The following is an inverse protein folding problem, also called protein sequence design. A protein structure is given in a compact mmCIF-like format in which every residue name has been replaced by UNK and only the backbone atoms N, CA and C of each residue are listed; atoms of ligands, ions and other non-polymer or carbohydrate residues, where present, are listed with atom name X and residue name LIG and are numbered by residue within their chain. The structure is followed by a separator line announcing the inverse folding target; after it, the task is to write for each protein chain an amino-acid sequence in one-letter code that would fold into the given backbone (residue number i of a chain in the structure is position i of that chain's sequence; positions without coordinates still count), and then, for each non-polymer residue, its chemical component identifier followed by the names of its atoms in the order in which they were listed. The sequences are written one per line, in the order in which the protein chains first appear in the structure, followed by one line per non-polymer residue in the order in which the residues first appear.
data_IF_385237424093
#
_entry.id   IF_385237424093
#
_cell.length_a   1.000
_cell.length_b   1.000
_cell.length_c   1.000
_cell.angle_alpha   90.00
_cell.angle_beta   90.00
_cell.angle_gamma   90.00
#
_symmetry.space_group_name_H-M   'P 1'
#
loop_
_entity.id
_entity.type
_entity.pdbx_description
1 polymer ?
#
# COMPACT_ATOMS: atom_id res chain seq x y z
N UNK A 1 -7.63 -9.21 0.17
CA UNK A 1 -7.37 -7.83 -0.49
C UNK A 1 -8.11 -8.87 -2.08
N UNK A 2 -7.35 -9.03 -2.59
CA UNK A 2 -7.55 -9.68 -4.32
C UNK A 2 -9.40 -9.45 -4.52
N UNK A 3 -9.61 -10.35 -3.96
CA UNK A 3 -11.03 -11.41 -3.68
C UNK A 3 -12.05 -10.10 -3.37
N UNK A 4 -12.00 -9.59 -2.79
CA UNK A 4 -12.71 -8.43 -2.11
C UNK A 4 -12.92 -7.11 -3.09
N UNK A 5 -11.78 -6.74 -3.60
CA UNK A 5 -11.72 -5.96 -4.80
C UNK A 5 -12.83 -6.57 -6.04
N UNK A 6 -11.96 -7.26 -6.31
CA UNK A 6 -12.70 -8.40 -7.64
C UNK A 6 -14.42 -8.04 -7.38
N UNK A 7 -14.92 -8.76 -6.02
CA UNK A 7 -16.48 -8.47 -5.76
C UNK A 7 -17.11 -7.07 -5.61
N UNK A 8 -16.27 -6.31 -5.69
CA UNK A 8 -16.75 -4.91 -5.33
C UNK A 8 -17.53 -4.54 -6.76
N UNK A 9 -19.11 -4.14 -6.20
CA UNK A 9 -20.23 -3.11 -7.11
C UNK A 9 -19.65 -1.92 -7.09
N UNK A 10 -19.19 -0.92 -7.10
CA UNK A 10 -19.03 -0.11 -7.21
C UNK A 10 -17.81 0.62 -7.70
N UNK A 11 -17.97 1.96 -7.85
CA UNK A 11 -16.89 2.29 -9.05
C UNK A 11 -15.53 2.57 -8.34
N UNK A 12 -15.82 3.23 -6.95
CA UNK A 12 -14.52 3.31 -5.79
C UNK A 12 -14.40 1.69 -5.01
N UNK A 13 -13.07 1.31 -4.72
CA UNK A 13 -13.34 -0.05 -3.71
C UNK A 13 -12.08 1.17 -2.72
N UNK A 14 -12.17 0.14 -1.19
CA UNK A 14 -11.57 0.70 -0.35
C UNK A 14 -11.04 -0.38 0.49
N UNK A 15 -9.73 -0.49 0.22
CA UNK A 15 -9.12 -1.41 1.03
C UNK A 15 -8.57 -1.06 2.46
N UNK A 16 -8.83 -1.67 3.79
CA UNK A 16 -8.61 -0.92 5.02
C UNK A 16 -8.27 -2.41 5.87
N UNK A 17 -6.94 -2.72 6.41
CA UNK A 17 -6.41 -3.47 7.42
C UNK A 17 -7.62 -3.74 8.44
N UNK A 18 -8.02 -5.02 8.80
CA UNK A 18 -9.42 -5.16 10.19
C UNK A 18 -8.97 -4.59 11.25
N UNK A 19 -7.90 -4.80 11.55
CA UNK A 19 -7.76 -3.76 13.43
C UNK A 19 -7.92 -2.58 13.34
N UNK A 20 -7.88 -2.12 12.56
CA UNK A 20 -8.24 -0.18 12.24
C UNK A 20 -7.54 0.46 12.43
N UNK A 21 -6.00 -0.01 12.82
CA UNK A 21 -4.97 0.78 12.53
C UNK A 21 -4.82 2.12 11.52
N UNK A 22 -5.50 2.51 10.95
CA UNK A 22 -5.72 3.28 9.98
C UNK A 22 -7.28 3.38 10.50
N UNK A 23 -8.33 4.80 10.99
CA UNK A 23 -9.43 5.03 11.32
C UNK A 23 -10.29 5.64 10.21
N UNK A 24 -11.42 4.56 9.92
CA UNK A 24 -12.38 4.84 9.02
C UNK A 24 -12.58 6.62 8.58
N UNK A 25 -12.54 6.91 9.22
CA UNK A 25 -12.73 8.20 9.33
C UNK A 25 -11.59 9.25 8.58
N UNK A 26 -10.50 8.55 7.83
CA UNK A 26 -9.65 8.85 6.99
C UNK A 26 -9.86 8.37 5.50
N UNK A 27 -11.00 7.80 5.43
CA UNK A 27 -11.19 7.33 4.34
C UNK A 27 -11.71 8.28 2.80
N UNK A 28 -12.59 9.41 3.56
CA UNK A 28 -12.63 10.59 2.25
C UNK A 28 -11.71 11.20 1.82
N UNK A 29 -10.13 11.29 2.58
CA UNK A 29 -9.60 11.46 1.84
C UNK A 29 -8.78 10.93 0.98
N UNK A 30 -8.59 9.31 0.95
CA UNK A 30 -8.37 8.57 -0.42
C UNK A 30 -9.37 8.81 -1.33
N UNK A 31 -10.79 8.86 -0.84
CA UNK A 31 -12.14 8.12 -2.19
C UNK A 31 -12.16 10.00 -2.94
N UNK A 32 -12.24 11.15 -2.00
CA UNK A 32 -12.48 12.12 -2.89
C UNK A 32 -12.19 12.64 -4.09
N UNK A 33 -10.65 12.43 -3.89
CA UNK A 33 -9.79 12.96 -4.98
C UNK A 33 -9.98 11.96 -6.11
N UNK A 34 -10.37 10.51 -6.03
CA UNK A 34 -10.78 9.80 -6.66
C UNK A 34 -12.09 9.98 -7.63
N UNK A 35 -13.01 10.15 -6.90
CA UNK A 35 -14.28 10.58 -7.16
C UNK A 35 -14.58 11.95 -7.69
N UNK A 36 -13.77 12.99 -7.28
CA UNK A 36 -13.44 14.04 -8.15
C UNK A 36 -12.71 14.14 -9.92
N UNK A 37 -11.88 12.52 -9.60
CA UNK A 37 -11.23 12.22 -11.26
C UNK A 37 -9.88 12.80 -11.03
N UNK A 38 -9.16 13.23 -9.90
CA UNK A 38 -7.75 13.84 -10.15
C UNK A 38 -6.88 12.79 -9.90
N UNK A 39 -7.28 11.65 -9.47
CA UNK A 39 -6.43 10.50 -9.46
C UNK A 39 -7.47 9.22 -9.59
N UNK A 40 -6.21 8.17 -9.51
CA UNK A 40 -6.49 7.00 -10.55
C UNK A 40 -6.53 6.08 -8.64
N UNK A 41 -5.78 5.98 -7.94
CA UNK A 41 -5.27 5.14 -6.94
C UNK A 41 -4.82 6.26 -5.57
N UNK A 42 -5.43 6.13 -4.80
CA UNK A 42 -4.50 6.56 -3.22
C UNK A 42 -4.13 5.26 -2.38
N UNK A 43 -3.23 6.00 -1.46
CA UNK A 43 -2.57 5.19 -0.88
C UNK A 43 -2.59 5.79 0.79
N UNK A 44 -2.71 5.35 2.08
CA UNK A 44 -2.23 5.90 3.45
C UNK A 44 -0.70 6.06 3.10
N UNK A 45 -0.10 6.97 4.05
CA UNK A 45 1.11 7.19 4.38
C UNK A 45 1.42 7.69 6.19
N UNK A 46 2.38 6.39 6.26
CA UNK A 46 2.52 7.27 8.08
C UNK A 46 3.78 7.89 7.68
N UNK A 47 4.69 7.32 7.03
CA UNK A 47 5.83 8.32 6.99
C UNK A 47 6.10 9.61 6.33
N UNK A 48 5.02 9.84 5.43
CA UNK A 48 4.83 11.56 5.20
C UNK A 48 4.62 12.81 5.91
N UNK A 49 3.89 11.89 7.25
CA UNK A 49 3.65 12.77 8.46
C UNK A 49 3.34 12.03 9.57
N UNK A 50 4.31 12.06 10.28
CA UNK A 50 4.79 11.36 11.50
C UNK A 50 4.02 12.05 12.84
N UNK A 51 3.42 13.11 13.00
CA UNK A 51 3.16 13.56 14.19
C UNK A 51 1.67 13.06 14.20
N UNK A 52 1.07 12.41 13.25
CA UNK A 52 -0.05 11.80 12.92
C UNK A 52 -0.25 10.04 13.82
N UNK A 53 1.18 9.85 14.20
CA UNK A 53 1.07 8.54 14.74
C UNK A 53 0.84 8.60 16.41
N UNK A 54 0.03 7.92 16.13
CA UNK A 54 -0.42 7.96 17.84
C UNK A 54 -0.03 7.29 19.19
N UNK A 55 -0.19 5.71 18.67
CA UNK A 55 0.87 4.43 19.27
C UNK A 55 1.83 4.43 18.57
N UNK A 56 3.21 4.44 19.10
CA UNK A 56 4.49 4.21 18.28
C UNK A 56 4.63 2.82 18.27
N UNK A 57 5.30 2.03 17.37
CA UNK A 57 5.59 0.80 17.55
C UNK A 57 7.46 0.97 18.24
N UNK A 58 7.62 -0.21 18.61
CA UNK A 58 9.20 -0.26 18.74
C UNK A 58 10.15 0.53 17.74
N UNK A 59 11.35 1.04 18.62
CA UNK A 59 11.90 2.04 17.27
C UNK A 59 12.97 0.80 16.59
N UNK A 60 13.14 -0.46 17.17
CA UNK A 60 13.62 -1.45 16.05
C UNK A 60 12.67 -1.87 14.82
N UNK A 61 11.42 -1.81 15.28
CA UNK A 61 10.49 -2.12 13.69
C UNK A 61 10.41 -1.30 13.31
N UNK A 62 10.27 0.00 13.57
CA UNK A 62 9.79 1.50 13.12
C UNK A 62 11.17 1.64 11.95
N UNK A 63 12.65 1.43 12.44
CA UNK A 63 13.92 1.45 11.31
C UNK A 63 13.91 0.48 10.77
N UNK A 64 13.36 -1.53 11.13
CA UNK A 64 13.21 -1.77 9.72
C UNK A 64 12.03 -1.38 8.87
N UNK A 65 11.12 -1.15 9.07
CA UNK A 65 9.91 -0.42 8.27
C UNK A 65 10.35 0.12 7.22
N UNK A 66 11.34 1.04 7.78
CA UNK A 66 12.25 2.68 6.94
C UNK A 66 13.24 1.57 5.68
N UNK A 67 14.13 1.23 6.29
CA UNK A 67 15.21 0.49 5.18
C UNK A 67 14.26 -0.57 3.93
N UNK A 68 13.43 -1.32 4.45
CA UNK A 68 12.91 -2.28 4.20
C UNK A 68 12.29 -1.05 2.88
N UNK A 69 11.44 0.04 3.33
CA UNK A 69 10.89 0.70 2.10
C UNK A 69 11.54 1.34 1.22
N UNK A 70 12.92 1.89 1.94
CA UNK A 70 13.45 2.39 0.79
C UNK A 70 14.25 1.45 -0.06
N UNK A 71 14.42 0.07 0.16
CA UNK A 71 14.78 -1.08 -0.42
C UNK A 71 13.90 -1.09 -1.64
N UNK A 72 12.53 -1.19 -1.44
CA UNK A 72 11.63 -0.86 -2.13
C UNK A 72 11.76 -0.32 -3.17
N UNK A 73 11.77 1.07 -2.95
CA UNK A 73 11.94 2.27 -3.40
C UNK A 73 13.00 2.20 -4.61
N UNK A 74 14.27 1.87 -4.25
CA UNK A 74 14.74 1.78 -5.26
C UNK A 74 15.02 1.05 -6.17
N UNK A 75 14.64 -0.35 -5.79
CA UNK A 75 14.35 -1.47 -6.47
C UNK A 75 13.38 -1.56 -7.68
N UNK A 76 12.34 -0.13 -6.94
CA UNK A 76 10.88 -0.92 -8.19
C UNK A 76 11.07 1.09 -8.91
N UNK A 77 11.77 1.78 -8.31
CA UNK A 77 12.02 3.04 -8.75
C UNK A 77 10.38 4.00 -8.48
N UNK A 78 9.81 3.48 -7.61
CA UNK A 78 8.69 3.96 -7.43
C UNK A 78 8.84 5.66 -6.66
N UNK A 79 8.47 6.46 -6.83
CA UNK A 79 8.55 7.44 -5.97
C UNK A 79 7.69 7.86 -3.91
N UNK A 80 7.64 6.71 -3.70
CA UNK A 80 6.57 6.83 -2.64
C UNK A 80 7.55 6.55 -1.27
N UNK A 81 6.94 6.62 -0.07
CA UNK A 81 7.98 6.19 1.01
C UNK A 81 7.20 5.21 1.72
N UNK A 82 5.62 4.95 1.76
CA UNK A 82 5.09 3.67 2.39
C UNK A 82 4.05 3.75 1.34
N UNK A 83 4.90 1.92 0.96
CA UNK A 83 4.15 1.63 -0.43
C UNK A 83 3.23 0.45 0.09
N UNK A 84 3.31 0.10 1.25
CA UNK A 84 2.74 -0.98 2.12
C UNK A 84 1.53 -0.83 2.90
N UNK A 85 1.43 0.52 3.24
CA UNK A 85 -0.10 1.03 4.42
C UNK A 85 -0.89 0.36 3.85
N UNK A 86 -1.52 -0.70 4.69
CA UNK A 86 -2.73 -1.22 4.46
C UNK A 86 -3.99 -0.48 4.06
N UNK A 87 -4.19 0.73 3.93
CA UNK A 87 -5.62 1.88 3.88
C UNK A 87 -5.21 2.09 2.45
N UNK A 88 -5.93 1.68 1.35
CA UNK A 88 -5.63 1.94 0.30
C UNK A 88 -7.06 2.39 -0.56
N UNK A 89 -7.07 2.92 -1.63
CA UNK A 89 -8.54 3.32 -2.62
C UNK A 89 -8.05 2.95 -4.18
N UNK A 90 -9.41 2.70 -4.92
CA UNK A 90 -8.84 2.32 -6.22
C UNK A 90 -9.92 3.05 -6.97
N UNK A 91 -9.61 3.30 -8.31
CA UNK A 91 -10.54 3.45 -9.24
C UNK A 91 -10.93 2.21 -9.43
N UNK A 92 -11.74 1.13 -9.77
CA UNK A 92 -11.89 0.21 -10.10
C UNK A 92 -12.36 -0.46 -11.37
N UNK A 93 -12.77 0.70 -12.40
CA UNK A 93 -12.50 0.52 -13.58
C UNK A 93 -11.16 0.34 -14.25
N UNK A 94 -10.32 0.99 -14.04
CA UNK A 94 -9.18 1.14 -14.54
C UNK A 94 -7.94 0.17 -13.73
N UNK A 95 -8.21 -0.47 -12.40
CA UNK A 95 -7.52 -0.89 -11.11
C UNK A 95 -8.17 -2.52 -11.66
N UNK A 96 -8.82 -2.71 -11.99
CA UNK A 96 -9.49 -4.40 -11.84
C UNK A 96 -8.28 -5.16 -13.16
N UNK A 97 -8.10 -4.69 -14.25
CA UNK A 97 -7.21 -4.94 -15.27
C UNK A 97 -5.49 -5.79 -14.64
N UNK A 98 -5.41 -4.49 -13.52
CA UNK A 98 -4.02 -4.31 -12.94
C UNK A 98 -4.06 -5.37 -11.73
N UNK A 99 -5.13 -5.53 -10.91
CA UNK A 99 -5.10 -6.63 -10.24
C UNK A 99 -6.04 -8.13 -10.55
N UNK A 100 -5.93 -8.08 -11.95
CA UNK A 100 -6.00 -9.98 -12.35
C UNK A 100 -5.04 -10.15 -12.85
N UNK A 101 -3.92 -8.94 -13.12
CA UNK A 101 -2.37 -8.95 -13.80
C UNK A 101 -1.40 -9.70 -12.52
N UNK A 102 -1.60 -9.23 -11.15
CA UNK A 102 -0.67 -9.21 -10.72
C UNK A 102 -0.47 -10.59 -9.77
N UNK A 103 0.49 -11.05 -10.10
CA UNK A 103 1.13 -12.69 -9.82
C UNK A 103 1.42 -12.94 -8.44
N UNK A 104 1.90 -12.05 -7.73
CA UNK A 104 2.52 -12.17 -6.70
C UNK A 104 1.19 -12.47 -5.09
N UNK A 105 1.75 -13.32 -4.33
CA UNK A 105 1.05 -13.15 -3.54
C UNK A 105 1.94 -13.11 -2.18
N UNK A 106 1.17 -12.44 -1.00
CA UNK A 106 1.91 -12.05 0.49
C UNK A 106 2.90 -10.49 0.61
N UNK A 107 3.00 -10.24 0.51
CA UNK A 107 4.10 -8.55 1.39
C UNK A 107 3.91 -7.95 -0.31
N UNK A 108 5.07 -8.44 -1.07
CA UNK A 108 5.28 -8.27 -2.17
C UNK A 108 3.93 -7.42 -2.78
N UNK A 109 2.28 -8.12 -2.46
CA UNK A 109 1.71 -7.67 -3.81
C UNK A 109 1.42 -6.88 -4.14
N UNK A 110 1.06 -5.46 -2.66
CA UNK A 110 1.16 -4.05 -2.43
C UNK A 110 1.63 -3.56 -3.17
N UNK A 111 3.35 -3.96 -3.22
CA UNK A 111 4.18 -3.38 -4.13
C UNK A 111 4.32 -3.96 -5.62
N UNK A 112 3.60 -4.45 -6.27
CA UNK A 112 3.26 -4.99 -7.57
C UNK A 112 2.65 -4.58 -7.87
N UNK A 113 1.11 -3.84 -7.46
CA UNK A 113 0.32 -3.13 -7.62
C UNK A 113 0.47 -2.26 -8.04
N UNK A 114 1.16 -1.58 -6.97
CA UNK A 114 1.61 -0.22 -7.38
C UNK A 114 2.54 0.04 -8.32
N UNK A 115 3.30 -1.08 -8.93
CA UNK A 115 4.75 -1.04 -9.31
C UNK A 115 3.68 -1.23 -10.95
N UNK A 116 2.40 -1.99 -11.09
CA UNK A 116 2.01 -1.93 -12.54
C UNK A 116 0.99 -1.09 -12.87
N UNK A 117 0.71 -0.59 -11.31
CA UNK A 117 -0.18 1.17 -11.54
C UNK A 117 0.47 1.85 -12.35
N UNK A 118 1.94 2.02 -11.82
CA UNK A 118 2.98 3.06 -12.28
C UNK A 118 3.34 2.57 -14.16
N UNK A 119 3.25 1.67 -14.56
CA UNK A 119 3.36 0.88 -15.57
C UNK A 119 2.47 1.33 -16.66
N UNK A 120 1.18 1.10 -16.06
CA UNK A 120 -0.46 1.82 -16.68
C UNK A 120 -0.56 3.22 -16.84
N UNK A 121 0.56 3.80 -16.35
CA UNK A 121 0.75 5.31 -16.16
C UNK A 121 -0.88 5.71 -15.34
N UNK A 122 -1.56 5.35 -14.40
CA UNK A 122 -2.64 5.56 -13.59
C UNK A 122 -1.73 6.90 -12.92
N UNK A 123 -2.70 7.42 -12.24
CA UNK A 123 -2.29 8.80 -11.68
C UNK A 123 -2.45 8.29 -9.95
N UNK A 124 -1.28 8.65 -9.42
CA UNK A 124 -1.38 7.77 -7.46
C UNK A 124 -1.17 8.99 -7.03
N UNK A 125 -1.62 8.71 -5.70
CA UNK A 125 -1.20 9.82 -4.92
C UNK A 125 -1.07 8.82 -3.30
N UNK A 126 -0.01 9.33 -2.36
CA UNK A 126 0.47 8.90 -1.31
C UNK A 126 -0.19 10.09 -0.28
N UNK A 127 -1.17 9.78 0.71
CA UNK A 127 -1.78 10.68 1.52
C UNK A 127 -1.14 10.35 3.17
N UNK A 128 -1.06 11.63 3.41
CA UNK A 128 -0.59 11.05 5.12
C UNK A 128 -2.46 10.56 5.99
N UNK A 129 -1.89 10.05 6.74
CA UNK A 129 -3.16 9.37 7.34
C UNK A 129 -2.77 8.76 8.99
N UNK A 130 -3.89 9.64 9.41
CA UNK A 130 -3.34 8.67 11.57
C UNK A 130 -3.79 7.56 10.80
N UNK A 131 -2.79 6.69 11.84
CA UNK A 131 -1.76 5.30 12.09
C UNK A 131 -1.70 5.44 14.09
N UNK A 132 -2.77 4.15 13.98
CA UNK A 132 -2.66 3.47 15.48
C UNK A 132 -2.40 2.51 15.63
N UNK A 133 -0.63 2.20 16.07
CA UNK A 133 -0.68 0.95 16.46
C UNK A 133 -1.46 -0.03 17.75
N UNK A 134 -1.84 -1.49 16.90
CA UNK A 134 -2.57 -2.28 18.13
C UNK A 134 -1.08 -3.23 17.96
N UNK A 135 -1.31 -4.04 19.41
CA UNK A 135 -0.50 -4.77 19.61
C UNK A 135 -0.76 -6.30 19.07
N UNK A 136 -0.04 -7.23 18.33
CA UNK A 136 -0.33 -8.32 17.77
C UNK A 136 0.53 -8.88 16.89
N UNK A 137 1.40 -7.82 15.98
CA UNK A 137 2.19 -8.11 14.63
C UNK A 137 3.01 -9.12 14.78
N UNK A 138 2.70 -10.50 13.69
CA UNK A 138 3.15 -11.93 13.82
C UNK A 138 4.47 -12.21 12.80
N UNK A 139 4.55 -10.77 12.48
CA UNK A 139 5.77 -10.92 11.15
C UNK A 139 7.07 -10.65 11.34
N UNK A 140 7.90 -11.21 10.51
CA UNK A 140 9.01 -11.51 11.15
C UNK A 140 10.39 -11.18 10.56
N UNK A 141 10.34 -10.01 10.92
CA UNK A 141 11.50 -9.02 10.03
C UNK A 141 12.46 -9.67 8.75
N UNK A 142 13.40 -10.52 8.73
CA UNK A 142 14.29 -10.61 8.34
C UNK A 142 14.22 -11.70 7.24
N UNK A 143 13.06 -12.47 8.04
CA UNK A 143 12.77 -13.88 6.62
C UNK A 143 11.61 -13.09 5.45
N UNK A 144 10.97 -12.12 6.26
CA UNK A 144 9.92 -11.68 5.05
C UNK A 144 11.15 -10.43 4.06
N UNK A 145 12.10 -9.94 4.47
CA UNK A 145 13.01 -8.91 3.82
C UNK A 145 13.53 -9.93 2.66
N UNK A 146 14.18 -10.93 2.87
CA UNK A 146 14.90 -11.90 1.97
C UNK A 146 13.95 -12.46 0.77
N UNK A 147 12.65 -13.21 1.57
CA UNK A 147 11.62 -13.33 0.48
C UNK A 147 10.81 -12.34 -0.18
N UNK A 148 10.84 -11.21 -0.29
CA UNK A 148 10.42 -10.18 -0.97
C UNK A 148 11.63 -9.38 -1.58
N UNK A 149 12.75 -9.24 -1.40
CA UNK A 149 13.82 -8.93 -2.67
C UNK A 149 13.99 -10.03 -3.57
N UNK A 150 13.87 -11.30 -3.44
CA UNK A 150 13.65 -12.26 -4.37
C UNK A 150 11.98 -11.97 -5.06
N UNK A 151 10.89 -11.79 -4.69
CA UNK A 151 9.83 -11.02 -5.57
C UNK A 151 10.03 -10.05 -5.80
N UNK A 152 10.71 -8.81 -5.65
CA UNK A 152 10.75 -7.59 -6.63
C UNK A 152 11.76 -7.66 -7.03
N UNK A 153 13.07 -8.55 -6.99
CA UNK A 153 14.00 -9.09 -8.79
C UNK A 153 13.11 -9.73 -9.87
N UNK A 154 12.23 -10.79 -9.24
CA UNK A 154 11.09 -11.35 -10.13
C UNK A 154 10.75 -10.51 -10.91
N UNK A 155 9.89 -9.43 -9.65
CA UNK A 155 9.05 -8.44 -10.89
C UNK A 155 9.77 -7.30 -11.94
N UNK A 156 10.67 -6.98 -11.73
CA UNK A 156 11.66 -6.46 -13.11
C UNK A 156 11.90 -7.09 -14.05
N UNK A 157 11.46 -8.63 -14.57
CA UNK A 157 11.67 -8.96 -15.78
C UNK A 157 10.52 -9.27 -16.40
N UNK A 158 9.42 -8.77 -15.93
CA UNK A 158 8.24 -9.20 -16.23
C UNK A 158 7.95 -7.02 -17.13
#
# INVERSE_FOLDING_TARGET
MREGLLAATKSIGLFSDADLSTPINEAPKLIEPIAAGEIDVAFGSRALDRSLIGHRQPWRREQGGRVFNLIVRVATGLPFWDTQCGFKAFRLDVFLPILESAKTDGFGFDVELLYLARKANLRMREIPVRWNHYEGSKVSFARDSVRMLREIAALRKT
#
